data_IF_624188662296
#
_entry.id   IF_624188662296
#
_cell.length_a   1.000
_cell.length_b   1.000
_cell.length_c   1.000
_cell.angle_alpha   90.00
_cell.angle_beta   90.00
_cell.angle_gamma   90.00
#
_symmetry.space_group_name_H-M   'P 1'
#
loop_
_entity.id
_entity.type
_entity.pdbx_description
1 polymer ?
#
# COMPACT_ATOMS: atom_id res chain seq x y z
N UNK A 1 -13.30 -1.68 1.64
CA UNK A 1 -13.60 -1.90 0.13
C UNK A 1 -12.52 -1.24 -0.23
N UNK A 2 -11.75 -0.83 -1.01
CA UNK A 2 -11.14 -0.23 -2.02
C UNK A 2 -10.45 -1.09 -2.93
N UNK A 3 -10.15 -0.37 -4.04
CA UNK A 3 -9.57 -0.81 -5.17
C UNK A 3 -7.93 -0.08 -5.55
N UNK A 4 -7.17 -1.02 -6.36
CA UNK A 4 -5.68 -0.21 -6.21
C UNK A 4 -5.51 -1.18 -8.02
N UNK A 5 -5.12 -0.32 -8.70
CA UNK A 5 -4.96 -0.66 -10.06
C UNK A 5 -2.97 -0.37 -10.57
N UNK A 6 -2.71 -1.03 -11.30
CA UNK A 6 -1.21 -1.05 -11.60
C UNK A 6 -1.02 -1.13 -13.21
N UNK A 7 -0.79 0.24 -13.82
CA UNK A 7 -0.66 0.51 -15.21
C UNK A 7 0.47 0.90 -15.08
N UNK A 8 1.25 0.67 -16.00
CA UNK A 8 2.97 1.07 -16.18
C UNK A 8 3.75 1.95 -15.38
N UNK A 9 3.76 0.78 -14.26
CA UNK A 9 4.31 0.96 -13.04
C UNK A 9 4.05 1.99 -12.27
N UNK A 10 3.08 2.52 -12.35
CA UNK A 10 2.26 3.62 -11.62
C UNK A 10 0.74 3.05 -10.90
N UNK A 11 0.47 3.79 -9.72
CA UNK A 11 -1.04 3.19 -9.18
C UNK A 11 -1.70 4.33 -9.13
N UNK A 12 -2.95 3.94 -9.37
CA UNK A 12 -4.23 4.78 -9.13
C UNK A 12 -5.17 3.63 -7.89
N UNK A 13 -5.57 4.41 -6.89
CA UNK A 13 -6.62 3.94 -6.02
C UNK A 13 -8.21 4.37 -6.14
N UNK A 14 -8.89 3.95 -5.54
CA UNK A 14 -10.04 4.57 -5.32
C UNK A 14 -11.07 3.53 -4.27
N UNK A 15 -12.31 4.04 -3.73
CA UNK A 15 -13.10 2.86 -2.89
C UNK A 15 -13.13 3.97 -1.50
N UNK A 16 -13.06 3.19 -0.38
CA UNK A 16 -13.32 3.47 0.96
C UNK A 16 -11.27 4.53 1.76
N UNK A 17 -11.89 5.55 2.14
CA UNK A 17 -9.97 5.95 2.40
C UNK A 17 -10.13 6.22 3.68
N UNK A 18 -11.05 6.16 4.45
CA UNK A 18 -11.54 6.10 5.63
C UNK A 18 -9.99 5.67 6.34
N UNK A 19 -9.05 4.92 6.18
CA UNK A 19 -7.73 4.40 7.46
C UNK A 19 -6.38 4.97 6.17
N UNK A 20 -6.97 6.09 5.44
CA UNK A 20 -5.58 6.30 4.40
C UNK A 20 -5.46 5.20 3.52
N UNK A 21 -6.27 4.15 3.34
CA UNK A 21 -5.76 2.71 2.80
C UNK A 21 -5.59 3.04 0.61
N UNK A 22 -6.19 4.58 0.39
CA UNK A 22 -5.63 4.60 -0.73
C UNK A 22 -4.34 5.07 -1.16
N UNK A 23 -3.97 5.67 -0.26
CA UNK A 23 -2.46 6.42 -0.12
C UNK A 23 -2.39 8.20 -0.71
N UNK A 24 -3.58 8.78 -0.78
CA UNK A 24 -3.36 10.07 -1.45
C UNK A 24 -3.24 10.97 -0.47
N UNK A 25 -3.18 11.08 0.32
CA UNK A 25 -2.38 11.87 1.83
C UNK A 25 -3.62 12.73 2.57
N UNK A 26 -5.00 11.91 2.43
CA UNK A 26 -5.76 12.28 3.38
C UNK A 26 -6.56 11.19 3.43
N UNK A 27 -7.78 10.95 3.93
CA UNK A 27 -8.98 10.04 4.42
C UNK A 27 -10.08 10.15 4.14
N UNK A 28 -10.09 10.73 2.81
CA UNK A 28 -11.58 11.07 1.90
C UNK A 28 -11.67 9.79 0.59
N UNK A 29 -12.68 9.74 0.71
CA UNK A 29 -13.21 8.58 -0.27
C UNK A 29 -13.49 9.36 -1.72
N UNK A 30 -12.74 7.92 -2.38
CA UNK A 30 -12.80 8.65 -3.73
C UNK A 30 -13.59 7.76 -4.80
N UNK A 31 -14.51 8.03 -5.74
CA UNK A 31 -15.15 7.62 -6.56
C UNK A 31 -14.88 6.81 -7.64
N UNK A 32 -13.81 8.04 -8.43
CA UNK A 32 -13.09 7.43 -9.04
C UNK A 32 -11.87 7.31 -9.21
N UNK A 33 -10.79 6.86 -10.13
CA UNK A 33 -9.38 6.18 -9.76
C UNK A 33 -8.56 7.72 -9.71
N UNK A 34 -7.54 7.61 -8.54
CA UNK A 34 -6.81 8.67 -8.31
C UNK A 34 -5.84 8.32 -8.06
N UNK A 35 -4.59 9.30 -9.09
CA UNK A 35 -3.10 8.75 -9.24
C UNK A 35 -2.23 8.49 -7.42
N UNK A 36 -1.83 8.05 -7.28
CA UNK A 36 -0.71 7.75 -6.25
C UNK A 36 0.67 8.02 -6.53
N UNK A 37 0.30 9.70 -6.38
CA UNK A 37 1.86 9.94 -6.16
C UNK A 37 3.09 9.99 -5.21
N UNK A 38 4.12 9.91 -6.29
CA UNK A 38 5.43 9.96 -5.71
C UNK A 38 5.81 7.81 -5.34
N UNK A 39 5.17 6.80 -6.17
CA UNK A 39 5.96 5.62 -6.05
C UNK A 39 5.64 6.08 -8.17
N UNK A 40 6.62 4.78 -8.16
CA UNK A 40 6.88 4.50 -9.81
C UNK A 40 7.39 3.62 -9.88
N UNK A 41 7.82 2.83 -11.17
CA UNK A 41 8.27 1.40 -11.67
C UNK A 41 7.75 0.49 -10.79
N UNK A 42 6.29 0.49 -10.28
CA UNK A 42 5.64 -0.64 -9.26
C UNK A 42 5.29 -1.98 -10.49
N UNK A 43 5.94 -3.16 -9.81
CA UNK A 43 5.97 -4.33 -10.40
C UNK A 43 4.89 -5.53 -9.70
N UNK A 44 4.53 -4.75 -8.23
CA UNK A 44 3.42 -5.64 -7.52
C UNK A 44 2.67 -5.17 -6.43
N UNK A 45 1.02 -5.26 -6.43
CA UNK A 45 0.40 -4.61 -5.52
C UNK A 45 -0.39 -5.70 -5.07
N UNK A 46 -0.49 -4.92 -3.50
CA UNK A 46 -2.06 -6.10 -2.87
C UNK A 46 -2.43 -4.95 -2.00
N UNK A 47 -4.00 -5.47 -1.81
CA UNK A 47 -5.34 -4.75 -1.29
C UNK A 47 -5.39 -5.94 0.12
N UNK A 48 -5.19 -5.24 1.72
CA UNK A 48 -5.89 -5.92 2.52
C UNK A 48 -7.17 -5.49 3.10
N UNK A 49 -8.01 -5.48 3.72
CA UNK A 49 -9.06 -4.99 4.77
C UNK A 49 -9.28 -3.75 4.22
N UNK A 50 -8.05 -2.99 4.88
CA UNK A 50 -8.12 -1.56 5.41
C UNK A 50 -6.63 -0.99 5.03
N UNK A 51 -5.82 -1.50 4.40
CA UNK A 51 -4.28 -1.11 4.15
C UNK A 51 -3.68 -1.72 2.54
N UNK A 52 -3.26 -1.44 2.24
CA UNK A 52 -2.29 -1.49 0.67
C UNK A 52 -1.14 -2.07 0.68
N UNK A 53 -0.40 -2.49 0.19
CA UNK A 53 1.12 -2.32 -0.03
C UNK A 53 1.43 -2.87 -1.19
N UNK A 54 2.82 -2.34 -1.71
CA UNK A 54 2.84 -2.83 -3.36
C UNK A 54 4.79 -2.59 -3.18
N UNK A 55 5.24 -3.54 -4.39
CA UNK A 55 6.52 -3.49 -4.47
C UNK A 55 6.89 -2.88 -5.73
N UNK A 56 7.88 -2.50 -5.70
CA UNK A 56 8.90 -0.89 -6.60
C UNK A 56 9.88 -2.17 -7.59
N UNK A 57 10.18 -1.54 -8.59
CA UNK A 57 11.54 -1.97 -9.18
C UNK A 57 12.77 -2.71 -8.52
N UNK A 58 12.95 -2.55 -7.91
CA UNK A 58 14.25 -2.54 -6.72
C UNK A 58 13.94 -3.12 -5.78
N UNK A 59 12.61 -3.69 -5.69
CA UNK A 59 12.32 -4.84 -4.55
C UNK A 59 12.21 -4.25 -3.34
N UNK A 60 11.83 -2.46 -2.84
CA UNK A 60 11.44 -1.82 -1.89
C UNK A 60 9.98 -2.17 -1.63
N UNK A 61 9.64 -2.70 -0.56
CA UNK A 61 7.87 -2.49 -0.47
C UNK A 61 7.43 -1.30 0.13
N UNK A 62 6.75 -0.81 -0.12
CA UNK A 62 5.75 0.37 0.22
C UNK A 62 4.53 0.01 0.78
N UNK A 63 3.94 0.47 1.64
CA UNK A 63 2.68 0.14 2.59
C UNK A 63 2.10 1.81 2.66
N UNK A 64 0.72 1.54 2.73
CA UNK A 64 -0.20 2.10 3.49
C UNK A 64 -1.34 1.48 3.85
N UNK A 65 -2.34 2.94 4.65
CA UNK A 65 -3.67 2.36 5.17
C UNK A 65 -3.45 2.33 6.73
N UNK A 66 -4.44 1.62 7.48
CA UNK A 66 -4.96 1.16 8.86
C UNK A 66 -3.43 -0.04 9.02
N UNK A 67 -3.14 0.45 10.12
CA UNK A 67 -2.18 -0.47 10.95
C UNK A 67 -2.16 -0.96 12.25
N UNK A 68 -3.56 -1.13 13.12
CA UNK A 68 -3.82 -1.24 14.56
C UNK A 68 -2.95 -2.55 14.49
N UNK A 69 -2.78 -3.72 13.70
CA UNK A 69 -1.89 -4.75 13.92
C UNK A 69 -0.95 -4.97 13.67
N UNK A 70 -0.29 -3.70 13.52
CA UNK A 70 1.19 -4.04 12.69
C UNK A 70 1.21 -4.47 11.65
N UNK A 71 0.16 -4.17 10.53
CA UNK A 71 0.37 -5.09 9.42
C UNK A 71 0.96 -4.49 8.14
N UNK A 72 1.19 -2.95 8.29
CA UNK A 72 2.42 -1.81 7.59
C UNK A 72 3.44 -2.51 7.96
N UNK A 73 4.20 -3.58 8.95
CA UNK A 73 5.82 -3.33 9.52
C UNK A 73 6.26 -1.81 9.62
N UNK A 74 6.45 -1.11 9.93
CA UNK A 74 6.52 0.05 9.99
C UNK A 74 7.20 -0.03 11.63
N UNK A 75 7.40 -1.06 12.36
CA UNK A 75 7.66 -1.08 14.05
C UNK A 75 6.79 0.14 14.63
N UNK A 76 5.65 0.36 14.11
CA UNK A 76 4.91 0.87 15.08
C UNK A 76 2.81 0.46 14.49
N UNK A 77 2.34 1.03 15.29
CA UNK A 77 0.37 0.48 15.33
C UNK A 77 -0.14 2.11 14.41
N UNK A 78 0.96 2.96 14.43
CA UNK A 78 -0.32 4.25 13.58
C UNK A 78 -0.34 3.93 12.11
N UNK A 79 -1.62 3.98 12.03
CA UNK A 79 -1.97 3.88 10.24
C UNK A 79 -1.67 5.06 9.37
N UNK A 80 -0.86 5.39 8.46
CA UNK A 80 -0.75 5.94 7.37
C UNK A 80 -0.95 6.04 5.95
N UNK A 81 -1.27 7.68 5.85
CA UNK A 81 -2.47 8.07 4.70
C UNK A 81 -1.25 8.35 3.46
N UNK A 82 -0.37 8.23 3.51
CA UNK A 82 0.93 8.30 2.23
C UNK A 82 1.71 6.90 2.46
N UNK A 83 2.32 6.18 1.16
CA UNK A 83 3.11 5.47 0.85
C UNK A 83 4.17 5.95 1.98
N UNK A 84 4.52 4.65 2.92
CA UNK A 84 5.67 4.78 3.80
C UNK A 84 6.34 3.58 3.04
N UNK A 85 7.60 3.15 3.14
CA UNK A 85 8.58 2.55 2.77
C UNK A 85 8.95 1.84 4.12
N UNK A 86 8.68 -0.04 4.06
CA UNK A 86 8.64 -1.01 5.12
C UNK A 86 10.69 -1.01 5.04
N UNK A 87 10.99 -1.12 6.57
CA UNK A 87 12.50 -0.36 6.77
C UNK A 87 13.17 -2.29 6.42
N UNK A 88 14.10 -2.11 6.28
CA UNK A 88 14.99 -3.00 6.38
C UNK A 88 15.06 -4.52 5.56
N UNK A 89 13.97 -4.46 4.84
CA UNK A 89 13.35 -6.02 4.15
C UNK A 89 14.60 -6.09 2.85
N UNK A 90 15.00 -7.17 2.48
CA UNK A 90 15.94 -7.54 1.57
C UNK A 90 14.81 -7.29 0.05
N UNK A 91 15.72 -7.29 -1.40
CA UNK A 91 14.54 -7.15 -2.21
C UNK A 91 13.01 -8.11 -2.65
N UNK A 92 12.14 -7.58 -2.34
CA UNK A 92 11.23 -8.21 -2.52
C UNK A 92 10.88 -8.34 -3.81
N UNK A 93 10.02 -9.81 -4.40
CA UNK A 93 9.09 -9.83 -5.71
C UNK A 93 8.06 -9.76 -5.75
N UNK A 94 7.26 -9.99 -4.43
CA UNK A 94 5.75 -9.67 -4.70
C UNK A 94 5.16 -9.27 -3.40
N UNK A 95 3.75 -8.79 -3.13
CA UNK A 95 3.01 -9.14 -1.73
C UNK A 95 2.00 -9.61 -2.10
N UNK A 96 1.61 -9.97 -0.41
CA UNK A 96 0.28 -10.20 -0.46
C UNK A 96 -0.36 -10.08 1.22
N UNK A 97 -1.15 -9.55 0.86
CA UNK A 97 -1.83 -8.66 1.99
C UNK A 97 -3.36 -9.34 2.54
N UNK A 98 -3.37 -9.72 3.24
CA UNK A 98 -4.75 -10.87 4.00
C UNK A 98 -5.57 -9.94 4.86
N UNK A 99 -6.34 -9.89 6.10
CA UNK A 99 -7.12 -9.20 6.74
C UNK A 99 -6.34 -8.51 8.01
N UNK A 100 -5.50 -8.67 8.48
CA UNK A 100 -4.16 -7.78 9.03
C UNK A 100 -2.97 -8.00 9.18
N UNK A 101 -2.59 -8.67 8.03
CA UNK A 101 -1.06 -9.40 8.06
C UNK A 101 -0.72 -9.04 6.28
N UNK A 102 0.48 -8.81 6.33
CA UNK A 102 1.15 -8.96 5.26
C UNK A 102 2.26 -10.15 4.92
N UNK A 103 2.13 -10.70 3.59
CA UNK A 103 3.31 -11.77 3.10
C UNK A 103 3.94 -11.23 1.87
N UNK A 104 5.49 -11.18 2.36
CA UNK A 104 6.53 -10.93 1.32
C UNK A 104 6.67 -12.43 0.74
N UNK A 105 7.24 -12.31 -0.52
CA UNK A 105 8.49 -13.32 -1.58
C UNK A 105 9.35 -12.62 -2.00
N UNK A 106 10.46 -13.27 -2.05
CA UNK A 106 11.44 -12.95 -2.68
C UNK A 106 12.07 -13.67 -3.35
#
# INVERSE_FOLDING_TARGET
>A
DHSICLDDGRLWSFGNNESGQLGLGDNTNRLEPHRIEGLCGILSVSCGYHFSACVDSVGDVWCFGENSHGQLGLGHTTAQNKPKKVPDLPPIRSVHCGYHHTLCIS
#
